data_IF_498243928478
#
_entry.id   IF_498243928478
#
_cell.length_a   1.000
_cell.length_b   1.000
_cell.length_c   1.000
_cell.angle_alpha   90.00
_cell.angle_beta   90.00
_cell.angle_gamma   90.00
#
_symmetry.space_group_name_H-M   'P 1'
#
loop_
_entity.id
_entity.type
_entity.pdbx_description
1 polymer ?
#
# COMPACT_ATOMS: atom_id res chain seq x y z
N UNK A 1 -51.22 25.26 -1.94
CA UNK A 1 -49.77 26.21 -1.47
C UNK A 1 -49.81 26.26 -2.87
N UNK A 2 -49.46 27.70 -2.19
CA UNK A 2 -49.20 28.39 -3.72
C UNK A 2 -47.93 28.47 -4.25
N UNK A 3 -48.11 28.99 -5.91
CA UNK A 3 -46.71 28.81 -6.32
C UNK A 3 -45.23 29.33 -5.88
N UNK A 4 -45.80 30.39 -4.93
CA UNK A 4 -44.43 30.76 -3.94
C UNK A 4 -43.94 30.28 -3.18
N UNK A 5 -44.87 29.06 -2.41
CA UNK A 5 -44.54 27.70 -1.57
C UNK A 5 -43.61 26.91 -2.46
N UNK A 6 -43.96 26.67 -3.46
CA UNK A 6 -43.09 25.46 -4.13
C UNK A 6 -41.87 25.77 -4.44
N UNK A 7 -41.85 27.13 -5.00
CA UNK A 7 -40.24 27.50 -5.36
C UNK A 7 -39.59 27.64 -4.43
N UNK A 8 -40.05 28.50 -2.61
CA UNK A 8 -39.31 27.99 -1.68
C UNK A 8 -38.86 26.55 -1.13
N UNK A 9 -39.58 25.47 -1.59
CA UNK A 9 -39.28 24.48 -0.96
C UNK A 9 -38.67 23.40 -1.96
N UNK A 10 -38.45 24.04 -3.53
CA UNK A 10 -37.48 23.48 -4.68
C UNK A 10 -35.99 24.58 -4.18
N UNK A 11 -36.15 25.65 -3.78
CA UNK A 11 -34.58 25.91 -3.32
C UNK A 11 -33.73 25.49 -2.31
N UNK A 12 -34.94 25.14 -0.86
CA UNK A 12 -34.73 24.17 0.29
C UNK A 12 -34.15 22.97 0.17
N UNK A 13 -34.63 22.57 -1.09
CA UNK A 13 -34.02 21.06 -1.87
C UNK A 13 -32.77 20.85 -2.59
N UNK A 14 -32.47 21.88 -3.27
CA UNK A 14 -31.78 22.01 -3.50
C UNK A 14 -30.49 22.54 -3.38
N UNK A 15 -30.92 23.50 -2.01
CA UNK A 15 -29.57 23.42 -1.35
C UNK A 15 -29.30 22.22 0.00
N UNK A 16 -29.65 21.83 0.26
CA UNK A 16 -29.82 20.35 0.92
C UNK A 16 -29.23 19.52 -0.25
N UNK A 17 -29.39 19.49 -1.06
CA UNK A 17 -28.87 18.65 -2.32
C UNK A 17 -27.16 18.83 -2.49
N UNK A 18 -26.85 20.51 -2.76
CA UNK A 18 -25.65 20.83 -2.44
C UNK A 18 -24.61 20.27 -1.21
N UNK A 19 -25.38 20.50 -0.14
CA UNK A 19 -25.00 20.49 0.81
C UNK A 19 -24.44 18.51 1.13
N UNK A 20 -25.40 17.97 0.34
CA UNK A 20 -24.85 16.67 0.24
C UNK A 20 -23.66 15.80 -0.25
N UNK A 21 -24.13 16.86 -1.58
CA UNK A 21 -23.06 16.35 -2.62
C UNK A 21 -21.44 17.25 -2.24
N UNK A 22 -21.45 18.24 -1.62
CA UNK A 22 -20.24 18.67 -0.63
C UNK A 22 -19.67 17.62 0.31
N UNK A 23 -20.34 17.53 0.96
CA UNK A 23 -20.35 16.41 2.10
C UNK A 23 -19.66 14.70 1.45
N UNK A 24 -19.10 14.89 0.63
CA UNK A 24 -18.84 13.47 0.06
C UNK A 24 -17.11 13.97 -0.30
N UNK A 25 -16.80 15.47 0.41
CA UNK A 25 -15.66 15.07 0.81
C UNK A 25 -14.89 13.93 1.55
N UNK A 26 -14.60 13.01 0.85
CA UNK A 26 -13.94 11.68 1.25
C UNK A 26 -13.09 12.41 2.73
N UNK A 27 -12.82 12.08 3.72
CA UNK A 27 -12.76 12.00 4.95
C UNK A 27 -11.01 11.21 4.19
N UNK A 28 -10.50 11.64 3.53
CA UNK A 28 -9.34 10.83 3.43
C UNK A 28 -8.43 11.41 5.16
N UNK A 29 -8.15 10.66 5.69
CA UNK A 29 -7.35 11.12 6.92
C UNK A 29 -6.33 11.76 6.43
N UNK A 30 -6.57 13.08 6.08
CA UNK A 30 -5.47 14.16 6.18
C UNK A 30 -5.45 14.49 7.50
N UNK A 31 -4.06 13.40 7.75
CA UNK A 31 -3.45 14.11 9.05
C UNK A 31 -2.73 14.91 8.07
N UNK A 32 -2.76 16.58 8.59
CA UNK A 32 -2.61 17.26 8.01
C UNK A 32 -0.91 17.37 8.44
N UNK A 33 -0.43 16.81 9.16
CA UNK A 33 1.04 17.03 9.36
C UNK A 33 1.85 15.72 8.73
N UNK A 34 1.17 14.94 8.24
CA UNK A 34 2.07 13.87 7.81
C UNK A 34 1.84 13.34 6.19
N UNK A 35 2.50 13.32 5.50
CA UNK A 35 2.47 13.78 3.82
C UNK A 35 3.58 12.23 3.88
N UNK A 36 2.72 10.57 2.84
CA UNK A 36 2.99 9.67 2.88
C UNK A 36 3.11 9.47 1.69
N UNK A 37 4.01 9.15 0.78
CA UNK A 37 4.20 8.59 -0.66
C UNK A 37 4.81 7.24 -0.39
N UNK A 38 4.20 6.49 -1.29
CA UNK A 38 4.76 4.70 -1.58
C UNK A 38 5.01 4.66 -2.86
N UNK A 39 5.92 4.49 -3.41
CA UNK A 39 6.54 4.03 -4.40
C UNK A 39 6.92 2.14 -4.36
N UNK A 40 6.12 1.13 -5.59
CA UNK A 40 6.27 0.14 -5.43
C UNK A 40 6.91 -0.42 -7.12
N UNK A 41 8.78 -0.74 -7.03
CA UNK A 41 9.51 -0.74 -8.37
C UNK A 41 9.39 0.58 -8.68
N UNK A 42 9.84 1.33 -7.64
CA UNK A 42 10.33 2.87 -8.17
C UNK A 42 8.78 3.35 -8.77
N UNK A 43 7.32 2.79 -8.94
CA UNK A 43 6.25 3.66 -9.29
C UNK A 43 5.52 3.87 -8.12
N UNK A 44 5.06 5.26 -8.17
CA UNK A 44 4.27 6.20 -6.95
C UNK A 44 2.67 4.91 -7.24
N UNK A 45 2.23 4.73 -5.89
CA UNK A 45 1.13 3.90 -5.47
C UNK A 45 0.21 4.80 -4.72
N UNK A 46 -1.05 4.97 -5.03
CA UNK A 46 -2.20 5.32 -4.39
C UNK A 46 -2.07 4.39 -3.28
N UNK A 47 -2.45 4.96 -2.11
CA UNK A 47 -2.18 4.77 -0.58
C UNK A 47 -3.65 4.41 -0.09
N UNK A 48 -4.80 4.78 -0.68
CA UNK A 48 -5.82 5.84 -0.28
C UNK A 48 -6.80 4.08 -0.44
N UNK A 49 -6.72 2.95 -1.52
CA UNK A 49 -6.89 1.66 -1.32
C UNK A 49 -5.57 0.71 -1.09
N UNK A 50 -6.68 -0.44 -0.85
CA UNK A 50 -5.57 -1.37 -0.41
C UNK A 50 -4.56 -1.77 -1.70
N UNK A 51 -3.52 -1.80 -1.20
CA UNK A 51 -1.69 -2.15 -2.24
C UNK A 51 -1.29 -3.44 -2.04
N UNK A 52 -1.58 -3.91 -3.31
CA UNK A 52 -1.36 -5.32 -3.29
C UNK A 52 0.37 -5.38 -3.97
N UNK A 53 1.01 -6.08 -3.33
CA UNK A 53 2.47 -6.47 -3.25
C UNK A 53 2.53 -8.16 -3.59
N UNK A 54 3.96 -8.10 -4.63
CA UNK A 54 4.28 -9.35 -4.79
C UNK A 54 5.77 -9.88 -4.58
N UNK A 55 5.94 -10.92 -4.19
CA UNK A 55 7.37 -10.96 -3.57
C UNK A 55 8.46 -10.79 -4.71
N UNK A 56 9.28 -10.30 -4.07
CA UNK A 56 10.45 -9.59 -4.45
C UNK A 56 10.21 -7.68 -4.67
N UNK A 57 9.02 -7.40 -4.58
CA UNK A 57 8.52 -5.72 -4.77
C UNK A 57 9.55 -5.44 -3.81
N UNK A 58 10.29 -4.10 -4.68
CA UNK A 58 10.69 -3.25 -3.64
C UNK A 58 9.95 -2.05 -3.21
N UNK A 59 9.74 -1.83 -2.21
CA UNK A 59 8.79 -1.13 -2.01
C UNK A 59 9.27 -0.10 -0.77
N UNK A 60 9.05 1.33 -1.26
CA UNK A 60 9.83 2.60 -0.84
C UNK A 60 8.76 3.67 0.12
N UNK A 61 8.61 3.42 1.33
CA UNK A 61 7.68 4.55 1.85
C UNK A 61 8.47 6.00 2.33
N UNK A 62 8.11 7.16 1.62
CA UNK A 62 8.09 8.21 1.88
C UNK A 62 7.58 8.85 2.48
N UNK A 63 7.90 9.52 4.38
CA UNK A 63 6.89 10.07 5.11
C UNK A 63 8.03 11.38 5.15
N UNK A 64 7.05 12.82 5.28
CA UNK A 64 7.70 13.90 5.86
C UNK A 64 6.46 14.15 6.54
N UNK A 65 6.91 14.21 7.94
CA UNK A 65 6.21 14.83 8.83
C UNK A 65 6.50 16.73 9.34
N UNK A 66 5.33 17.23 9.18
CA UNK A 66 5.20 18.94 8.76
C UNK A 66 4.99 19.30 10.87
N UNK A 67 5.80 19.37 11.52
CA UNK A 67 5.30 19.58 13.10
C UNK A 67 4.61 21.31 13.07
N UNK A 68 3.36 21.60 12.47
CA UNK A 68 3.32 22.53 12.07
C UNK A 68 2.69 23.73 13.61
N UNK A 69 2.33 22.66 14.38
CA UNK A 69 1.37 22.69 15.36
C UNK A 69 1.86 22.49 16.72
N UNK A 70 3.77 22.26 16.54
CA UNK A 70 4.59 21.86 17.63
C UNK A 70 4.08 20.69 18.62
N UNK A 71 3.03 19.80 18.10
CA UNK A 71 2.74 18.72 18.63
C UNK A 71 2.98 17.24 18.73
N UNK A 72 4.96 17.95 18.68
CA UNK A 72 5.27 16.74 19.33
C UNK A 72 6.87 17.38 20.52
N UNK A 73 7.13 16.18 21.32
CA UNK A 73 7.87 16.61 22.31
C UNK A 73 9.37 15.80 22.30
N UNK A 74 10.61 16.73 22.74
CA UNK A 74 11.71 15.06 22.70
C UNK A 74 11.26 14.03 24.04
N UNK A 75 12.24 13.15 23.29
CA UNK A 75 11.26 12.12 23.66
C UNK A 75 10.05 11.08 23.24
N UNK A 76 8.83 11.72 22.73
CA UNK A 76 8.39 11.08 21.15
C UNK A 76 9.14 10.37 20.71
N UNK A 77 8.27 9.19 20.45
CA UNK A 77 8.56 8.08 19.58
C UNK A 77 7.78 8.31 18.17
N UNK A 78 8.50 7.80 17.27
CA UNK A 78 8.40 7.50 15.94
C UNK A 78 8.18 5.81 15.52
N UNK A 79 7.27 5.29 15.64
CA UNK A 79 6.67 3.76 15.70
C UNK A 79 6.82 3.43 13.95
N UNK A 80 7.26 2.22 13.05
CA UNK A 80 7.17 2.03 11.99
C UNK A 80 6.67 0.37 12.41
N UNK A 81 5.93 -0.02 11.55
CA UNK A 81 5.12 -1.08 11.98
C UNK A 81 5.47 -1.65 10.41
N UNK A 82 6.04 -3.16 10.22
CA UNK A 82 5.70 -3.37 8.95
C UNK A 82 5.31 -4.80 9.09
N UNK A 83 4.84 -4.96 8.18
CA UNK A 83 4.52 -6.74 7.83
C UNK A 83 5.81 -7.62 8.07
N UNK A 84 5.22 -8.21 8.39
CA UNK A 84 6.93 -9.91 9.21
C UNK A 84 7.34 -10.08 8.01
N UNK A 85 6.97 -9.86 6.04
CA UNK A 85 7.64 -10.18 5.39
C UNK A 85 8.27 -9.04 4.63
N UNK A 86 8.47 -7.93 5.22
CA UNK A 86 9.05 -7.06 4.62
C UNK A 86 10.56 -7.62 5.45
N UNK A 87 11.38 -7.38 4.40
CA UNK A 87 13.29 -8.07 4.68
C UNK A 87 14.03 -6.96 3.58
N UNK A 88 15.16 -6.79 4.52
CA UNK A 88 16.46 -5.98 4.04
C UNK A 88 15.60 -4.54 4.19
N UNK A 89 15.17 -4.05 5.19
CA UNK A 89 14.76 -2.87 5.65
C UNK A 89 15.82 -2.03 5.81
N UNK A 90 15.94 -0.57 5.71
CA UNK A 90 16.58 0.37 5.33
C UNK A 90 15.73 1.14 5.89
N UNK A 91 16.19 2.23 6.96
CA UNK A 91 15.48 3.30 6.95
C UNK A 91 16.95 4.79 7.22
N UNK A 92 16.12 5.41 6.06
CA UNK A 92 17.08 6.47 6.02
C UNK A 92 16.27 7.94 6.95
N UNK A 93 17.19 8.50 7.71
CA UNK A 93 16.54 9.53 8.29
C UNK A 93 17.70 10.32 8.68
N UNK A 94 17.30 11.72 9.06
CA UNK A 94 17.91 12.93 9.45
C UNK A 94 18.25 12.96 10.88
N UNK A 95 19.87 11.84 11.27
CA UNK A 95 20.60 11.75 12.73
C UNK A 95 20.14 13.01 13.63
N UNK A 96 19.96 14.08 13.16
CA UNK A 96 20.05 15.13 14.16
C UNK A 96 18.96 15.35 15.26
N UNK A 97 17.81 14.70 14.51
CA UNK A 97 16.65 15.22 15.27
C UNK A 97 16.28 13.59 15.73
N UNK A 98 17.18 12.88 16.20
CA UNK A 98 17.17 11.45 16.93
C UNK A 98 17.61 11.56 18.21
N UNK A 99 17.46 10.84 19.13
CA UNK A 99 18.83 10.56 20.01
C UNK A 99 19.47 9.19 19.82
N UNK A 100 18.85 8.64 19.07
CA UNK A 100 19.73 6.92 18.99
C UNK A 100 19.48 6.76 17.40
N UNK A 101 20.39 5.17 17.15
CA UNK A 101 19.62 4.66 16.00
C UNK A 101 18.51 4.02 15.72
N UNK A 102 17.75 3.37 14.90
CA UNK A 102 16.03 2.77 14.87
C UNK A 102 16.87 1.44 16.05
N UNK A 103 15.75 0.88 16.59
CA UNK A 103 15.66 -0.44 17.43
C UNK A 103 14.45 -0.79 16.65
N UNK A 104 15.05 -2.15 16.29
CA UNK A 104 14.22 -2.94 16.03
C UNK A 104 13.87 -4.19 17.03
N UNK A 105 12.18 -4.13 17.39
CA UNK A 105 11.47 -5.48 17.72
C UNK A 105 11.42 -6.75 17.02
N UNK A 106 10.96 -7.48 17.90
CA UNK A 106 10.72 -9.33 16.96
C UNK A 106 9.20 -9.45 16.09
N UNK A 107 8.38 -8.08 16.54
CA UNK A 107 7.32 -7.77 15.27
C UNK A 107 7.62 -7.21 14.30
N UNK A 108 8.88 -6.87 14.04
CA UNK A 108 9.28 -5.78 12.66
C UNK A 108 8.72 -4.52 12.87
N UNK A 109 8.73 -4.06 14.58
CA UNK A 109 8.53 -2.84 14.60
C UNK A 109 9.81 -2.12 14.79
N UNK A 110 9.74 -0.86 14.25
CA UNK A 110 11.69 0.23 14.35
C UNK A 110 11.07 1.40 15.13
N UNK A 111 11.63 1.65 16.09
CA UNK A 111 11.32 2.63 16.92
C UNK A 111 12.38 3.84 17.11
N UNK A 112 12.31 4.98 16.91
CA UNK A 112 13.04 6.51 16.85
C UNK A 112 12.75 7.20 17.61
N UNK A 113 13.37 7.94 18.49
CA UNK A 113 13.23 8.38 19.49
C UNK A 113 13.60 9.90 18.98
N UNK A 114 12.86 10.84 19.27
CA UNK A 114 12.73 12.30 18.80
C UNK A 114 13.77 13.14 19.95
N UNK A 115 14.52 13.79 19.65
CA UNK A 115 15.15 14.69 20.66
C UNK A 115 14.52 16.55 20.48
N UNK A 116 15.08 17.35 21.61
CA UNK A 116 15.18 18.41 21.50
C UNK A 116 15.17 19.52 20.13
N UNK A 117 16.13 19.21 19.09
CA UNK A 117 15.90 19.81 17.73
C UNK A 117 14.63 19.33 17.06
N UNK A 118 14.25 17.93 16.65
CA UNK A 118 13.09 17.65 15.97
C UNK A 118 12.18 18.39 16.74
N UNK A 119 11.70 19.08 17.66
CA UNK A 119 10.69 19.92 18.56
C UNK A 119 10.78 21.21 17.56
N UNK A 120 11.83 21.79 18.02
CA UNK A 120 12.37 22.79 17.01
C UNK A 120 12.49 22.97 15.58
N UNK A 121 12.35 21.71 15.02
CA UNK A 121 12.15 21.20 13.47
C UNK A 121 10.72 21.87 12.50
N UNK A 122 10.85 22.60 11.78
CA UNK A 122 9.35 22.65 10.96
C UNK A 122 8.78 21.46 10.25
N UNK A 123 9.55 20.44 9.76
CA UNK A 123 9.87 19.68 9.21
C UNK A 123 10.82 18.33 9.76
N UNK A 124 10.36 16.82 9.70
CA UNK A 124 11.15 16.11 9.64
C UNK A 124 10.95 14.84 8.35
N UNK A 125 11.88 14.62 8.29
CA UNK A 125 12.21 13.12 6.43
C UNK A 125 12.65 12.15 7.30
N UNK A 126 11.54 11.06 7.00
CA UNK A 126 11.86 9.13 7.03
C UNK A 126 11.68 8.86 5.26
N UNK A 127 12.53 7.98 5.03
CA UNK A 127 12.14 7.30 3.91
C UNK A 127 12.63 5.80 4.45
N UNK A 128 11.73 4.75 4.17
CA UNK A 128 11.61 3.36 4.75
C UNK A 128 11.83 2.64 3.04
N UNK A 129 13.17 1.53 2.92
CA UNK A 129 13.30 0.91 1.73
C UNK A 129 13.25 -0.57 2.22
N UNK A 130 12.48 -1.61 1.62
CA UNK A 130 12.45 -3.33 1.86
C UNK A 130 12.02 -4.25 0.89
N UNK A 131 12.29 -5.01 0.71
CA UNK A 131 11.92 -6.06 -0.21
C UNK A 131 10.47 -6.92 0.61
N UNK A 132 9.58 -7.41 -0.14
CA UNK A 132 8.71 -8.11 -0.02
C UNK A 132 9.38 -9.63 -0.47
N UNK A 133 9.20 -10.45 0.82
CA UNK A 133 9.57 -12.14 0.91
C UNK A 133 8.23 -12.54 0.25
N UNK A 134 8.36 -14.06 -0.65
CA UNK A 134 7.27 -14.66 -0.81
C UNK A 134 6.55 -15.39 0.40
N UNK A 135 5.62 -15.58 -0.18
CA UNK A 135 4.21 -15.85 0.96
C UNK A 135 3.52 -17.24 0.20
N UNK A 136 3.14 -18.26 1.01
CA UNK A 136 2.55 -19.22 0.76
C UNK A 136 1.04 -19.18 0.42
N UNK A 137 0.45 -18.20 1.19
CA UNK A 137 -0.99 -17.86 1.23
C UNK A 137 -0.93 -16.21 1.17
N UNK A 138 -1.92 -16.08 0.63
CA UNK A 138 -2.51 -14.28 0.54
C UNK A 138 -2.20 -13.60 2.05
N UNK A 139 -1.74 -12.81 2.37
CA UNK A 139 -1.54 -11.70 3.53
C UNK A 139 -1.98 -10.90 3.43
N UNK A 140 -3.05 -10.55 4.44
CA UNK A 140 -3.67 -9.44 4.45
C UNK A 140 -3.22 -8.11 5.67
N UNK A 141 -2.36 -7.39 5.34
CA UNK A 141 -1.61 -6.08 6.82
C UNK A 141 -1.73 -4.93 6.74
N UNK A 142 -0.58 -4.38 7.26
CA UNK A 142 -0.69 -3.05 7.09
C UNK A 142 1.03 -2.47 7.49
N UNK A 143 1.04 -1.08 6.76
CA UNK A 143 2.34 -0.96 7.09
C UNK A 143 1.74 0.49 7.97
N UNK A 144 2.18 0.65 9.34
CA UNK A 144 2.05 1.51 10.01
C UNK A 144 2.91 2.42 10.38
N UNK A 145 2.79 3.89 10.17
CA UNK A 145 3.75 4.78 10.80
C UNK A 145 2.65 5.57 11.86
N UNK A 146 3.56 6.04 13.13
CA UNK A 146 2.98 6.56 14.14
C UNK A 146 4.08 7.73 14.39
N UNK A 147 3.66 9.12 15.30
CA UNK A 147 4.68 10.12 14.90
C UNK A 147 4.27 11.04 16.20
N UNK A 148 4.47 10.57 17.49
CA UNK A 148 3.98 11.40 18.58
C UNK A 148 2.32 10.44 18.44
N UNK A 149 1.22 11.53 18.69
CA UNK A 149 -0.26 11.40 18.62
C UNK A 149 -1.01 10.73 17.21
N UNK A 150 -0.22 11.55 16.02
CA UNK A 150 -0.57 11.02 14.70
C UNK A 150 -0.42 9.73 13.77
N UNK A 151 -1.20 9.23 13.47
CA UNK A 151 -0.98 7.82 12.48
C UNK A 151 -1.16 8.15 10.63
N UNK A 152 -0.27 6.97 10.34
CA UNK A 152 -0.63 6.70 9.06
C UNK A 152 -0.88 5.17 8.79
N UNK A 153 -2.11 4.52 8.09
CA UNK A 153 -2.43 3.41 8.18
C UNK A 153 -2.58 3.02 6.78
N UNK A 154 -1.13 1.98 6.19
CA UNK A 154 -1.35 2.08 4.66
C UNK A 154 -1.78 0.12 4.61
N UNK A 155 -3.35 -0.06 4.11
CA UNK A 155 -3.69 -1.41 3.65
C UNK A 155 -2.82 -2.59 3.01
N UNK A 156 -2.35 -3.06 2.88
CA UNK A 156 -1.12 -4.14 2.47
C UNK A 156 -1.79 -5.51 1.92
N UNK A 157 -2.12 -5.99 0.27
CA UNK A 157 -2.21 -7.36 0.30
C UNK A 157 -0.85 -7.93 -0.30
N UNK A 158 -0.21 -8.90 0.23
CA UNK A 158 1.18 -9.83 -0.11
C UNK A 158 0.39 -10.76 -0.52
N UNK A 159 0.62 -10.74 -2.32
CA UNK A 159 -0.08 -12.06 -2.62
C UNK A 159 1.27 -13.18 -2.70
N UNK A 160 0.39 -14.46 -3.24
CA UNK A 160 0.90 -15.43 -2.48
C UNK A 160 1.69 -16.17 -4.01
N UNK A 161 3.06 -16.69 -3.96
CA UNK A 161 3.95 -16.70 -5.16
C UNK A 161 2.69 -18.54 -6.17
N UNK A 162 1.80 -18.94 -5.26
CA UNK A 162 1.33 -19.76 -6.00
C UNK A 162 0.50 -19.53 -7.13
N UNK A 163 -0.37 -18.23 -6.55
CA UNK A 163 -1.39 -17.73 -7.45
C UNK A 163 -1.33 -17.53 -8.91
N UNK A 164 0.18 -16.98 -9.22
CA UNK A 164 0.93 -16.80 -10.17
C UNK A 164 0.34 -18.08 -11.61
N UNK A 165 0.52 -19.18 -11.24
CA UNK A 165 0.75 -20.13 -11.78
C UNK A 165 -0.28 -20.88 -12.44
N UNK A 166 -1.74 -20.24 -11.77
CA UNK A 166 -2.93 -20.93 -12.33
C UNK A 166 -3.29 -20.29 -13.37
N UNK A 167 -2.88 -19.20 -13.84
CA UNK A 167 -3.16 -18.40 -14.55
C UNK A 167 -2.85 -18.85 -16.42
N UNK A 168 -1.83 -19.80 -16.70
CA UNK A 168 -0.98 -20.12 -17.79
C UNK A 168 -1.08 -21.21 -18.22
N UNK A 169 -2.46 -21.88 -17.53
CA UNK A 169 -2.60 -24.10 -18.21
C UNK A 169 -3.60 -23.81 -19.05
N UNK A 170 -4.79 -23.11 -19.06
CA UNK A 170 -6.03 -23.08 -20.19
C UNK A 170 -5.43 -23.05 -21.49
N UNK A 171 -3.70 -22.82 -21.86
CA UNK A 171 -4.19 -22.38 -23.39
C UNK A 171 -3.69 -23.77 -24.26
N UNK A 172 -3.05 -24.78 -23.59
CA UNK A 172 -2.05 -25.76 -24.58
C UNK A 172 -3.45 -27.29 -23.89
N UNK A 173 -4.91 -27.20 -25.06
CA UNK A 173 -5.10 -28.20 -25.35
C UNK A 173 -5.83 -27.74 -26.59
N UNK A 174 -5.16 -28.72 -27.65
CA UNK A 174 -6.17 -28.40 -29.03
C UNK A 174 -5.25 -28.74 -30.20
N UNK A 175 -4.09 -29.62 -30.35
CA UNK A 175 -4.11 -29.68 -32.14
C UNK A 175 -2.93 -31.20 -31.77
N UNK A 176 -3.76 -32.17 -31.64
CA UNK A 176 -3.17 -33.52 -32.42
C UNK A 176 -4.33 -34.21 -32.75
N UNK A 177 -4.76 -33.70 -33.90
CA UNK A 177 -5.30 -34.82 -34.53
C UNK A 177 -4.49 -35.67 -35.22
N UNK A 178 -4.32 -37.16 -34.99
CA UNK A 178 -3.66 -37.99 -35.19
C UNK A 178 -4.89 -38.18 -37.01
N UNK A 179 -4.09 -38.28 -38.12
CA UNK A 179 -4.26 -38.33 -39.06
C UNK A 179 -4.09 -40.10 -39.17
N UNK A 180 -4.82 -41.29 -38.94
CA UNK A 180 -4.70 -42.47 -39.59
C UNK A 180 -4.47 -42.77 -41.25
N UNK A 181 -3.39 -42.82 -41.57
CA UNK A 181 -3.20 -42.89 -43.09
C UNK A 181 -3.48 -45.42 -43.05
N UNK A 182 -4.58 -45.12 -43.27
CA UNK A 182 -4.14 -46.76 -43.86
C UNK A 182 -3.69 -46.94 -44.82
N UNK A 183 -2.80 -47.86 -45.10
CA UNK A 183 -1.86 -47.98 -46.39
C UNK A 183 -2.01 -49.75 -46.04
N UNK A 184 -2.76 -49.84 -47.29
CA UNK A 184 -3.06 -51.53 -47.43
C UNK A 184 -1.28 -52.14 -47.89
N UNK A 185 -1.14 -53.23 -47.48
CA UNK A 185 -0.03 -54.05 -47.69
C UNK A 185 -1.39 -54.94 -48.71
N UNK A 186 -0.57 -55.06 -50.21
CA UNK A 186 -1.01 -56.23 -51.20
C UNK A 186 -0.11 -56.99 -50.84
N UNK A 187 -0.56 -58.39 -51.07
CA UNK A 187 0.03 -59.70 -51.22
C UNK A 187 1.54 -59.63 -52.61
N UNK A 188 2.72 -60.01 -52.02
CA UNK A 188 3.50 -61.01 -52.96
C UNK A 188 3.65 -62.62 -52.39
N UNK A 189 3.35 -63.72 -53.21
CA UNK A 189 3.49 -64.99 -52.90
C UNK A 189 4.45 -64.78 -54.07
N UNK A 190 5.33 -65.59 -54.23
CA UNK A 190 6.38 -66.82 -55.10
C UNK A 190 7.40 -66.23 -55.40
N UNK A 191 8.42 -66.73 -55.14
CA UNK A 191 9.54 -68.47 -55.04
C UNK A 191 10.76 -68.83 -54.11
#
# INVERSE_FOLDING_TARGET
>A
MGKKNKVALMLVITLLFNIFYTSNVFATNLNINILSVLKINSMITDINSVVNLSANDEVELDIKYTNSNKNIQAGDEVNIDLPLNFKNVKINYEPEYFTSNPVIDSQNVYTLTLNDKAVDSSEINISIIGTILEVEELVNDSIVVNIGQEKVNIAVNIESSTDKVSGNIDEIQNTNEVKEDSEKIDDIQNS
#
